data_IF_687293816065
#
_entry.id   IF_687293816065
#
_cell.length_a   1.000
_cell.length_b   1.000
_cell.length_c   1.000
_cell.angle_alpha   90.00
_cell.angle_beta   90.00
_cell.angle_gamma   90.00
#
_symmetry.space_group_name_H-M   'P 1'
#
loop_
_entity.id
_entity.type
_entity.pdbx_description
1 polymer ?
#
# COMPACT_ATOMS: atom_id res chain seq x y z
N UNK A 1 -27.31 0.72 -0.17
CA UNK A 1 -26.22 1.12 0.24
C UNK A 1 -25.02 1.16 -1.20
N UNK A 2 -24.21 1.78 -1.05
CA UNK A 2 -23.26 1.78 -2.15
C UNK A 2 -22.13 1.02 -1.61
N UNK A 3 -21.34 0.07 -2.37
CA UNK A 3 -20.07 -0.04 -2.35
C UNK A 3 -18.73 0.55 -3.20
N UNK A 4 -17.92 1.44 -2.38
CA UNK A 4 -17.34 2.30 -3.30
C UNK A 4 -15.93 1.23 -3.21
N UNK A 5 -15.27 1.17 -5.25
CA UNK A 5 -13.99 0.44 -4.79
C UNK A 5 -13.29 1.97 -5.10
N UNK A 6 -11.75 1.81 -4.59
CA UNK A 6 -10.91 2.65 -4.66
C UNK A 6 -9.63 1.79 -5.04
N UNK A 7 -8.83 2.54 -6.21
CA UNK A 7 -7.81 2.20 -6.58
C UNK A 7 -6.40 2.52 -6.56
N UNK A 8 -5.26 1.91 -6.23
CA UNK A 8 -3.57 1.63 -6.76
C UNK A 8 -3.15 0.96 -7.65
N UNK A 9 -3.17 1.63 -8.77
CA UNK A 9 -2.22 1.24 -10.07
C UNK A 9 -1.04 1.35 -9.31
N UNK A 10 -0.55 0.09 -9.80
CA UNK A 10 1.23 0.01 -9.21
C UNK A 10 1.99 -0.11 -10.90
N UNK A 11 3.39 0.69 -10.82
CA UNK A 11 3.28 0.71 -11.83
C UNK A 11 5.05 -0.42 -12.37
N UNK A 12 4.73 -0.76 -13.28
CA UNK A 12 4.59 -0.35 -14.66
C UNK A 12 2.93 -0.96 -14.59
N UNK A 13 1.94 -0.37 -15.32
CA UNK A 13 0.48 -0.17 -15.50
C UNK A 13 0.84 -1.30 -16.69
N UNK A 14 0.13 -2.02 -17.30
CA UNK A 14 -0.56 -3.21 -17.70
C UNK A 14 -1.74 -1.91 -19.17
N UNK A 15 -1.05 -2.78 -20.39
CA UNK A 15 -1.95 -1.69 -21.32
C UNK A 15 -3.55 -1.65 -21.27
N UNK A 16 -3.75 -2.66 -20.86
CA UNK A 16 -5.44 -2.46 -20.20
C UNK A 16 -5.59 -3.20 -18.55
N UNK A 17 -5.89 -2.41 -18.08
CA UNK A 17 -6.34 -2.18 -16.49
C UNK A 17 -7.63 -2.80 -16.73
N UNK A 18 -8.18 -3.57 -16.36
CA UNK A 18 -9.56 -4.32 -16.01
C UNK A 18 -10.24 -4.77 -14.95
N UNK A 19 -11.02 -4.32 -14.07
CA UNK A 19 -11.43 -5.50 -12.82
C UNK A 19 -13.14 -5.68 -12.94
N UNK A 20 -13.05 -6.96 -13.29
CA UNK A 20 -14.45 -7.08 -13.57
C UNK A 20 -14.89 -8.07 -12.13
N UNK A 21 -16.15 -8.67 -12.21
CA UNK A 21 -16.70 -9.71 -11.26
C UNK A 21 -15.91 -10.89 -11.45
N UNK A 22 -15.08 -11.29 -12.48
CA UNK A 22 -14.26 -12.49 -12.39
C UNK A 22 -13.16 -11.98 -12.39
N UNK A 23 -12.24 -11.16 -11.79
CA UNK A 23 -11.08 -10.90 -11.24
C UNK A 23 -11.10 -11.62 -9.99
N UNK A 24 -9.87 -12.36 -9.98
CA UNK A 24 -9.11 -12.85 -8.72
C UNK A 24 -7.99 -12.26 -7.82
N UNK A 25 -8.56 -11.69 -6.85
CA UNK A 25 -7.20 -11.49 -6.13
C UNK A 25 -6.45 -12.20 -5.84
N UNK A 26 -5.05 -12.02 -5.73
CA UNK A 26 -3.94 -12.70 -5.32
C UNK A 26 -3.68 -12.59 -4.10
N UNK A 27 -4.37 -12.12 -2.78
CA UNK A 27 -4.79 -12.22 -1.84
C UNK A 27 -5.89 -11.05 -1.18
N UNK A 28 -6.31 -11.36 -0.19
CA UNK A 28 -7.09 -10.40 0.39
C UNK A 28 -7.27 -9.86 2.01
N UNK A 29 -6.82 -9.27 2.59
CA UNK A 29 -6.76 -8.57 3.78
C UNK A 29 -7.86 -7.81 4.25
N UNK A 30 -8.26 -8.40 5.66
CA UNK A 30 -9.66 -7.05 6.54
C UNK A 30 -8.60 -5.79 6.75
N UNK A 31 -9.34 -4.84 6.83
CA UNK A 31 -8.62 -3.24 7.17
C UNK A 31 -9.81 -3.15 8.07
N UNK A 32 -9.51 -3.08 9.19
CA UNK A 32 -10.58 -2.15 10.34
C UNK A 32 -10.13 -0.93 11.01
N UNK A 33 -10.96 0.02 10.56
CA UNK A 33 -10.80 1.04 10.85
C UNK A 33 -12.62 1.10 12.01
N UNK A 34 -12.24 1.84 12.92
CA UNK A 34 -13.19 2.00 14.13
C UNK A 34 -14.52 0.77 14.02
N UNK A 35 -15.64 1.14 13.76
CA UNK A 35 -16.44 -0.55 14.25
C UNK A 35 -16.49 -0.84 12.39
N UNK A 36 -15.92 -0.68 11.55
CA UNK A 36 -16.13 -0.86 10.22
C UNK A 36 -14.99 -1.71 9.68
N UNK A 37 -15.64 -2.63 8.96
CA UNK A 37 -14.10 -3.57 8.03
C UNK A 37 -14.28 -3.20 6.47
N UNK A 38 -13.07 -2.70 6.37
CA UNK A 38 -12.83 -2.62 4.71
C UNK A 38 -12.14 -3.94 4.05
N UNK A 39 -11.96 -4.07 2.75
CA UNK A 39 -11.51 -5.21 2.33
C UNK A 39 -10.14 -4.66 1.15
N UNK A 40 -8.94 -4.57 1.36
CA UNK A 40 -7.77 -4.44 0.74
C UNK A 40 -7.88 -5.66 -0.12
N UNK A 41 -7.79 -5.75 -1.42
CA UNK A 41 -7.12 -6.47 -2.02
C UNK A 41 -6.04 -6.65 -3.04
N UNK A 42 -5.24 -7.53 -3.23
CA UNK A 42 -3.37 -7.30 -4.31
C UNK A 42 -4.23 -8.14 -5.39
N UNK A 43 -4.15 -7.74 -6.89
CA UNK A 43 -4.33 -7.96 -7.93
C UNK A 43 -2.93 -7.79 -8.63
N UNK A 44 -2.67 -9.30 -9.00
CA UNK A 44 -1.18 -9.90 -10.14
C UNK A 44 -1.51 -10.03 -11.57
N UNK A 45 -0.85 -9.94 -12.04
CA UNK A 45 -1.51 -10.29 -13.55
C UNK A 45 -0.23 -11.51 -14.27
N UNK A 46 -0.13 -11.58 -15.23
CA UNK A 46 0.50 -12.78 -15.81
C UNK A 46 2.30 -12.91 -14.82
N UNK A 47 3.03 -14.06 -15.08
CA UNK A 47 3.73 -13.60 -13.94
C UNK A 47 3.69 -13.02 -12.41
N UNK A 48 2.83 -13.15 -11.98
CA UNK A 48 2.98 -12.47 -10.59
C UNK A 48 3.34 -11.02 -10.43
N UNK A 49 3.42 -10.48 -11.41
CA UNK A 49 3.54 -8.95 -11.51
C UNK A 49 2.24 -8.18 -10.48
N UNK A 50 2.48 -7.46 -9.44
CA UNK A 50 1.45 -6.62 -8.85
C UNK A 50 1.65 -5.85 -9.87
N UNK A 51 0.08 -5.60 -10.20
CA UNK A 51 -1.13 -4.24 -11.55
C UNK A 51 -1.70 -3.28 -10.30
N UNK A 52 -2.50 -3.96 -9.51
CA UNK A 52 -3.23 -2.87 -8.60
C UNK A 52 -3.58 -3.46 -7.59
N UNK A 53 -3.55 -2.84 -6.57
CA UNK A 53 -4.50 -2.51 -5.15
C UNK A 53 -6.16 -2.22 -4.89
N UNK A 54 -7.18 -2.86 -4.96
CA UNK A 54 -8.43 -2.25 -4.57
C UNK A 54 -8.42 -2.19 -2.98
N UNK A 55 -9.26 -1.29 -2.57
CA UNK A 55 -9.93 -1.47 -1.55
C UNK A 55 -11.39 -0.86 -1.71
N UNK A 56 -11.79 -2.40 -0.70
CA UNK A 56 -13.42 -2.02 -0.88
C UNK A 56 -14.24 -1.58 0.38
N UNK A 57 -14.64 0.04 0.34
CA UNK A 57 -15.23 0.23 0.97
C UNK A 57 -16.64 0.32 1.18
N UNK A 58 -16.88 -0.58 2.42
CA UNK A 58 -18.46 -0.71 2.85
C UNK A 58 -19.17 0.35 3.36
N UNK A 59 -20.59 0.45 3.56
CA UNK A 59 -21.29 1.39 3.85
C UNK A 59 -21.44 2.87 3.43
N UNK A 60 -21.03 2.68 2.14
CA UNK A 60 -20.77 4.73 1.64
C UNK A 60 -22.59 4.86 1.16
N UNK A 61 -22.96 5.74 2.23
CA UNK A 61 -23.80 6.73 2.23
C UNK A 61 -23.89 7.43 0.89
N UNK A 62 -23.35 8.31 0.53
CA UNK A 62 -23.42 9.25 -1.05
C UNK A 62 -22.09 9.14 -1.75
N UNK A 63 -22.34 9.28 -2.82
CA UNK A 63 -21.17 8.74 -3.99
C UNK A 63 -19.85 9.86 -4.13
N UNK A 64 -19.45 10.10 -2.68
CA UNK A 64 -18.30 10.81 -2.15
C UNK A 64 -17.81 9.90 -1.21
N UNK A 65 -16.14 9.95 -1.45
CA UNK A 65 -15.23 9.60 -0.35
C UNK A 65 -15.52 10.03 0.90
N UNK A 66 -15.70 9.55 2.15
CA UNK A 66 -15.68 10.48 3.58
C UNK A 66 -14.71 11.41 3.84
N UNK A 67 -14.29 12.41 4.29
CA UNK A 67 -13.05 12.64 4.10
C UNK A 67 -12.52 11.83 5.59
N UNK A 68 -13.47 11.72 6.88
CA UNK A 68 -12.82 11.11 7.98
C UNK A 68 -12.26 9.33 7.49
N UNK A 69 -12.34 8.85 6.11
CA UNK A 69 -11.85 7.89 5.58
C UNK A 69 -10.13 7.70 4.65
N UNK A 70 -10.08 9.44 4.41
CA UNK A 70 -8.45 9.56 4.16
C UNK A 70 -7.74 9.27 4.42
N UNK A 71 -7.79 9.58 5.77
CA UNK A 71 -5.79 9.35 6.56
C UNK A 71 -5.74 8.03 6.39
N UNK A 72 -7.34 7.20 6.96
CA UNK A 72 -7.19 5.28 6.76
C UNK A 72 -6.30 4.87 5.22
N UNK A 73 -7.02 5.65 4.23
CA UNK A 73 -6.49 5.42 2.42
C UNK A 73 -5.20 5.55 2.38
N UNK A 74 -4.44 7.04 3.09
CA UNK A 74 -3.46 6.89 2.98
C UNK A 74 -2.56 6.65 3.64
N UNK A 75 -2.57 5.84 4.72
CA UNK A 75 -2.00 4.99 5.86
C UNK A 75 -1.86 3.74 4.52
N UNK A 76 -2.80 3.31 4.50
CA UNK A 76 -2.89 2.13 3.62
C UNK A 76 -2.11 2.13 2.76
N UNK A 77 -1.96 3.08 1.52
CA UNK A 77 -1.36 3.55 0.49
C UNK A 77 -0.08 3.77 0.60
N UNK A 78 0.74 4.32 1.74
CA UNK A 78 1.90 4.23 2.58
C UNK A 78 2.17 2.80 2.85
N UNK A 79 1.92 2.00 3.55
CA UNK A 79 2.74 0.91 4.02
C UNK A 79 2.04 -0.30 2.93
N UNK A 80 1.21 -0.30 1.76
CA UNK A 80 1.21 -1.43 0.75
C UNK A 80 2.23 -1.11 -0.45
N UNK A 81 3.07 0.45 -0.45
CA UNK A 81 4.03 0.72 -1.36
C UNK A 81 5.41 0.07 -0.05
N UNK A 82 5.57 0.94 0.88
CA UNK A 82 6.50 -0.26 1.70
C UNK A 82 7.05 -1.92 1.40
N UNK A 83 5.87 -1.92 1.84
CA UNK A 83 5.66 -3.75 1.76
C UNK A 83 6.09 -3.91 0.55
N UNK A 84 5.68 -3.13 -0.85
CA UNK A 84 6.08 -3.83 -2.09
C UNK A 84 7.35 -3.66 -2.44
N UNK A 85 7.73 -2.67 -2.05
CA UNK A 85 9.76 -2.06 -2.22
C UNK A 85 10.09 -3.46 -1.58
N UNK A 86 9.73 -3.83 -0.50
CA UNK A 86 10.82 -4.45 0.49
C UNK A 86 10.60 -6.22 0.19
N UNK A 87 9.17 -6.37 -0.43
CA UNK A 87 8.88 -7.96 -0.70
C UNK A 87 9.43 -8.16 -2.58
N UNK A 88 9.07 -6.59 -3.20
CA UNK A 88 9.25 -7.03 -5.04
C UNK A 88 10.32 -6.31 -5.45
N UNK A 89 10.32 -5.41 -5.63
CA UNK A 89 10.94 -4.58 -6.31
C UNK A 89 11.51 -3.04 -5.13
N UNK A 90 12.41 -2.76 -4.68
CA UNK A 90 12.83 -1.48 -4.14
C UNK A 90 12.36 0.04 -4.86
N UNK A 91 12.76 0.31 -5.96
CA UNK A 91 11.85 1.34 -6.88
C UNK A 91 10.55 1.04 -7.31
N UNK A 92 9.24 0.35 -7.09
CA UNK A 92 7.97 0.44 -6.91
C UNK A 92 7.32 2.25 -7.08
N UNK A 93 6.79 1.98 -7.55
CA UNK A 93 5.86 3.37 -7.66
C UNK A 93 4.50 3.17 -8.14
N UNK A 94 3.80 3.88 -6.81
CA UNK A 94 2.09 3.71 -7.52
C UNK A 94 1.77 4.73 -8.75
N UNK A 95 1.24 4.88 -9.58
CA UNK A 95 0.48 6.17 -10.77
C UNK A 95 0.25 6.42 -9.76
N UNK A 96 0.39 8.21 -9.63
CA UNK A 96 -0.07 9.56 -9.09
C UNK A 96 -1.72 9.69 -8.54
N UNK A 97 -2.31 9.10 -9.78
CA UNK A 97 -3.77 9.37 -9.75
C UNK A 97 -4.50 8.34 -9.13
N UNK A 98 -5.18 7.83 -8.01
CA UNK A 98 -5.86 6.93 -7.85
C UNK A 98 -7.53 7.59 -8.25
N UNK A 99 -7.93 6.58 -8.96
CA UNK A 99 -9.23 6.14 -9.32
C UNK A 99 -10.39 5.51 -8.37
N UNK A 100 -11.63 5.78 -8.40
CA UNK A 100 -12.49 5.44 -7.42
C UNK A 100 -13.66 4.78 -8.31
N UNK A 101 -14.75 4.21 -7.94
CA UNK A 101 -15.75 3.82 -8.56
C UNK A 101 -16.83 3.43 -7.22
N UNK A 102 -18.11 3.71 -7.87
CA UNK A 102 -19.47 3.49 -6.29
C UNK A 102 -20.34 2.39 -7.63
N UNK A 103 -20.71 1.83 -6.52
CA UNK A 103 -21.70 0.43 -7.21
C UNK A 103 -22.43 0.29 -6.17
N UNK A 104 -23.49 -0.06 -6.83
CA UNK A 104 -24.55 -0.20 -6.46
C UNK A 104 -24.76 -2.00 -5.63
N UNK A 105 -25.25 -2.57 -4.62
CA UNK A 105 -25.29 -3.52 -4.11
C UNK A 105 -26.35 -4.60 -5.13
N UNK A 106 -25.25 -6.00 -5.70
CA UNK A 106 -25.73 -6.28 -6.96
C UNK A 106 -25.83 -6.27 -8.22
N UNK A 107 -25.16 -5.02 -8.43
CA UNK A 107 -24.44 -5.00 -10.09
C UNK A 107 -23.19 -5.97 -10.26
N UNK A 108 -22.78 -5.51 -11.36
CA UNK A 108 -22.08 -6.61 -11.95
C UNK A 108 -21.11 -5.07 -12.20
N UNK A 109 -19.56 -5.59 -11.66
CA UNK A 109 -18.67 -4.43 -11.78
C UNK A 109 -17.97 -4.12 -13.34
N UNK A 110 -17.84 -3.46 -13.86
CA UNK A 110 -16.55 -3.13 -14.92
C UNK A 110 -16.31 -1.70 -14.80
N UNK A 111 -14.66 -1.96 -14.17
CA UNK A 111 -14.13 -0.83 -14.69
C UNK A 111 -12.46 -1.06 -15.11
N UNK A 112 -12.47 -0.13 -16.06
CA UNK A 112 -11.17 -0.20 -16.85
C UNK A 112 -10.36 1.06 -17.22
N UNK A 113 -9.53 0.89 -17.82
CA UNK A 113 -8.18 2.48 -18.04
C UNK A 113 -7.29 1.81 -19.04
N UNK A 114 -6.99 2.84 -20.26
CA UNK A 114 -6.34 2.10 -20.71
C UNK A 114 -4.56 3.07 -21.03
N UNK A 115 -3.69 2.07 -21.03
CA UNK A 115 -2.43 3.49 -20.67
C UNK A 115 -1.34 2.54 -21.32
N UNK A 116 -0.06 3.44 -22.25
CA UNK A 116 0.37 3.18 -23.31
C UNK A 116 2.23 2.97 -22.94
N UNK A 117 2.27 2.72 -21.69
CA UNK A 117 4.01 2.30 -21.81
C UNK A 117 4.05 1.40 -20.61
N UNK A 118 5.77 0.81 -20.85
CA UNK A 118 5.91 -0.41 -19.87
C UNK A 118 6.82 -0.92 -19.05
N UNK A 119 7.51 -1.54 -18.36
CA UNK A 119 8.20 -1.72 -17.83
C UNK A 119 8.47 -3.71 -17.13
N UNK A 120 9.89 -4.03 -17.14
CA UNK A 120 10.77 -5.52 -17.41
C UNK A 120 9.58 -6.46 -15.89
N UNK A 121 10.25 -7.49 -16.66
CA UNK A 121 9.53 -8.24 -15.79
C UNK A 121 10.51 -9.06 -14.41
N UNK A 122 9.74 -8.98 -13.42
CA UNK A 122 10.59 -9.76 -11.80
C UNK A 122 9.57 -10.25 -11.57
N UNK A 123 9.49 -11.80 -11.16
CA UNK A 123 8.37 -12.91 -10.71
C UNK A 123 8.38 -12.32 -9.41
N UNK A 124 6.99 -11.97 -8.72
CA UNK A 124 6.46 -11.91 -7.55
C UNK A 124 5.90 -13.04 -6.74
N UNK A 125 5.97 -13.36 -5.57
CA UNK A 125 5.21 -14.49 -4.19
C UNK A 125 3.99 -13.66 -3.69
N UNK A 126 2.80 -13.25 -3.95
CA UNK A 126 2.34 -12.83 -3.28
C UNK A 126 1.83 -13.44 -1.87
N UNK A 127 2.13 -14.41 -1.94
CA UNK A 127 1.54 -14.89 -0.47
C UNK A 127 3.24 -14.34 0.88
N UNK A 128 4.21 -13.94 0.15
CA UNK A 128 5.23 -12.97 1.13
C UNK A 128 5.00 -11.93 1.07
N UNK A 129 4.18 -11.15 0.19
CA UNK A 129 3.87 -9.93 -0.10
C UNK A 129 2.86 -9.89 1.12
N UNK A 130 1.73 -10.43 1.23
CA UNK A 130 0.70 -10.63 2.31
C UNK A 130 1.08 -10.84 3.62
N UNK A 131 1.91 -11.87 3.71
CA UNK A 131 2.79 -11.94 5.09
C UNK A 131 3.61 -10.85 5.52
N UNK A 132 4.20 -10.31 4.49
CA UNK A 132 5.47 -8.75 5.23
C UNK A 132 4.21 -7.98 5.99
N UNK A 133 2.87 -7.73 4.62
CA UNK A 133 2.01 -6.57 4.95
C UNK A 133 0.98 -6.67 6.40
N UNK A 134 0.37 -7.64 6.48
CA UNK A 134 0.26 -8.01 7.90
C UNK A 134 0.83 -8.10 8.86
N UNK A 135 2.11 -8.84 8.99
CA UNK A 135 3.09 -9.06 9.85
C UNK A 135 3.74 -7.82 10.19
N UNK A 136 3.96 -6.51 9.06
CA UNK A 136 4.33 -5.22 9.76
C UNK A 136 3.53 -4.02 9.99
N UNK A 137 2.28 -4.18 9.71
CA UNK A 137 1.09 -3.14 9.94
C UNK A 137 1.71 -2.29 11.48
N UNK A 138 1.60 -2.99 12.42
CA UNK A 138 2.47 -2.30 13.41
C UNK A 138 3.12 -1.82 13.83
N UNK A 139 4.18 -1.92 12.63
CA UNK A 139 5.67 -1.42 12.90
C UNK A 139 5.86 -0.61 11.08
N UNK A 140 4.71 -0.12 10.75
CA UNK A 140 4.66 0.65 9.56
C UNK A 140 5.43 1.32 9.24
N UNK A 141 5.91 2.34 10.47
CA UNK A 141 6.57 3.28 10.95
C UNK A 141 7.86 3.26 10.15
N UNK A 142 8.46 2.34 11.20
CA UNK A 142 9.75 1.54 10.96
C UNK A 142 10.32 1.03 9.72
N UNK A 143 9.24 0.23 9.03
CA UNK A 143 9.32 -0.75 7.89
C UNK A 143 9.06 0.65 6.61
N UNK A 144 8.79 2.33 7.01
CA UNK A 144 8.55 2.76 5.85
C UNK A 144 10.13 3.93 5.58
N UNK A 145 10.87 4.36 7.30
CA UNK A 145 12.02 4.57 7.27
C UNK A 145 13.09 3.79 6.76
N UNK A 146 12.91 2.30 6.98
CA UNK A 146 13.75 1.38 6.55
C UNK A 146 14.11 1.35 5.47
N UNK A 147 12.53 1.25 4.58
CA UNK A 147 12.37 0.93 3.17
C UNK A 147 13.29 2.98 2.23
N UNK A 148 12.94 3.75 3.04
CA UNK A 148 13.14 5.10 2.60
C UNK A 148 15.14 5.37 2.79
N UNK A 149 15.34 5.01 3.64
CA UNK A 149 16.98 4.65 3.97
C UNK A 149 17.90 3.37 3.02
N UNK A 150 16.92 2.87 2.41
CA UNK A 150 17.38 1.73 0.84
C UNK A 150 17.18 2.79 -0.31
N UNK A 151 16.59 3.79 -0.49
CA UNK A 151 16.02 4.41 -1.69
C UNK A 151 16.94 5.17 -1.92
N UNK A 152 17.65 4.40 -3.30
CA UNK A 152 18.81 5.22 -4.07
C UNK A 152 18.17 6.26 -4.51
N UNK A 153 16.96 6.74 -4.74
CA UNK A 153 16.36 8.16 -5.67
C UNK A 153 16.04 9.58 -4.14
N UNK A 154 16.23 8.71 -3.03
CA UNK A 154 16.39 10.13 -2.04
C UNK A 154 18.00 10.37 -1.72
N UNK A 155 18.24 11.78 -1.58
CA UNK A 155 19.70 11.94 -1.12
C UNK A 155 20.38 11.43 -0.02
N UNK A 156 21.28 11.23 -0.12
CA UNK A 156 21.87 10.38 0.83
C UNK A 156 21.83 11.04 2.41
N UNK A 157 21.39 12.49 2.70
CA UNK A 157 21.43 12.76 4.47
C UNK A 157 20.34 12.39 4.29
N UNK A 158 19.34 12.55 3.81
CA UNK A 158 17.55 11.55 3.94
C UNK A 158 17.61 10.44 4.26
N UNK A 159 18.26 9.42 3.31
CA UNK A 159 18.62 7.65 3.39
C UNK A 159 19.18 7.57 4.95
N UNK A 160 20.38 8.56 5.44
CA UNK A 160 20.82 8.26 6.51
C UNK A 160 20.11 8.77 7.83
N UNK A 161 19.29 9.83 7.89
CA UNK A 161 17.87 10.57 8.30
C UNK A 161 17.32 9.21 8.94
N UNK A 162 16.39 8.58 7.71
CA UNK A 162 15.70 7.61 7.88
C UNK A 162 16.39 6.34 8.80
N UNK A 163 17.45 6.01 8.63
CA UNK A 163 18.25 4.92 9.00
C UNK A 163 18.42 5.10 11.16
N UNK A 164 18.82 6.44 10.75
CA UNK A 164 18.98 6.94 12.39
C UNK A 164 17.90 6.96 13.13
N UNK A 165 16.85 7.71 12.52
CA UNK A 165 15.38 7.29 13.09
C UNK A 165 14.99 5.61 13.28
N UNK A 166 15.25 4.93 12.41
CA UNK A 166 14.94 3.24 13.02
C UNK A 166 15.87 3.32 14.45
N UNK A 167 17.02 3.75 14.70
CA UNK A 167 18.00 3.59 15.71
C UNK A 167 17.45 3.98 16.67
N UNK A 168 17.11 4.66 16.69
CA UNK A 168 16.49 6.22 17.88
C UNK A 168 15.70 5.88 18.57
N UNK A 169 14.26 4.74 17.38
CA UNK A 169 13.31 4.34 18.29
C UNK A 169 13.29 3.28 19.44
N UNK A 170 14.29 2.61 18.24
CA UNK A 170 14.98 1.14 18.83
C UNK A 170 15.93 1.50 20.46
N UNK A 171 16.04 2.45 20.52
CA UNK A 171 17.20 2.96 21.41
C UNK A 171 15.67 3.61 22.80
N UNK A 172 15.12 4.41 22.55
CA UNK A 172 13.56 4.60 22.97
C UNK A 172 12.65 3.82 23.55
N UNK A 173 12.42 2.88 22.72
CA UNK A 173 11.61 1.88 23.29
C UNK A 173 12.21 0.54 24.00
N UNK A 174 13.82 0.68 24.11
CA UNK A 174 14.66 -0.46 24.97
C UNK A 174 15.29 0.39 25.89
N UNK A 175 14.70 1.76 26.32
CA UNK A 175 15.00 2.52 27.63
C UNK A 175 16.62 2.20 27.82
N UNK A 176 17.65 2.71 27.09
CA UNK A 176 18.63 2.60 27.01
C UNK A 176 19.75 4.36 26.62
N UNK A 177 18.57 5.33 26.95
CA UNK A 177 18.64 6.73 26.96
C UNK A 177 19.40 7.02 28.60
N UNK A 178 20.18 6.72 28.96
CA UNK A 178 20.82 7.55 29.82
C UNK A 178 20.84 9.15 29.67
N UNK A 179 20.13 9.49 30.15
CA UNK A 179 20.01 11.52 29.72
C UNK A 179 21.48 11.70 30.20
N UNK A 180 22.15 11.28 31.83
CA UNK A 180 22.93 11.74 32.83
C UNK A 180 24.42 11.83 31.66
N UNK A 181 24.31 11.08 30.70
CA UNK A 181 25.88 10.82 29.64
C UNK A 181 25.39 11.77 28.18
N UNK A 182 24.39 12.47 28.20
CA UNK A 182 24.49 13.28 26.83
C UNK A 182 24.38 14.91 27.22
N UNK A 183 24.24 15.09 28.49
CA UNK A 183 24.91 15.97 29.29
C UNK A 183 26.19 16.33 29.61
N UNK A 184 27.53 16.56 27.61
CA UNK A 184 28.83 16.67 28.52
C UNK A 184 29.27 17.98 27.56
#
# INVERSE_FOLDING_TARGET
MKTCFYYWLIEPIPHEFEDTSESIPAFEIPIRFGTVTHTLALFVGDGGLPQYARLRLSNIETENIPEAILPMLQSVKEHLISVLRVTFDPQMTLFPYPFWTFIEEGKPNRTGLEITQFAQKVASDPERVKRVFVGSFSHREELRLFVDGLDQRLPLQYRYLSLYKILELEFKTRGHWHDDKLAG
#
